data_IF_610574251213
#
_entry.id   IF_610574251213
#
_cell.length_a   1.000
_cell.length_b   1.000
_cell.length_c   1.000
_cell.angle_alpha   90.00
_cell.angle_beta   90.00
_cell.angle_gamma   90.00
#
_symmetry.space_group_name_H-M   'P 1'
#
loop_
_entity.id
_entity.type
_entity.pdbx_description
1 polymer ?
#
# COMPACT_ATOMS: atom_id res chain seq x y z
N UNK A 1 -16.07 10.28 12.16
CA UNK A 1 -15.82 9.54 12.40
C UNK A 1 -14.80 8.71 12.26
N UNK A 2 -13.01 7.97 12.89
CA UNK A 2 -12.08 7.21 11.96
C UNK A 2 -12.88 5.83 12.35
N UNK A 3 -12.32 5.12 11.80
CA UNK A 3 -12.89 3.72 11.80
C UNK A 3 -11.83 2.86 12.29
N UNK A 4 -11.69 2.71 13.55
CA UNK A 4 -10.17 2.09 13.69
C UNK A 4 -10.22 0.63 13.64
N UNK A 5 -11.31 0.08 13.58
CA UNK A 5 -11.49 -1.31 13.05
C UNK A 5 -11.00 -1.72 12.04
N UNK A 6 -11.14 -0.71 10.89
CA UNK A 6 -10.49 -1.19 9.39
C UNK A 6 -9.05 -0.90 8.93
N UNK A 7 -8.06 -0.82 10.17
CA UNK A 7 -6.75 -1.10 10.42
C UNK A 7 -6.28 -1.25 11.43
N UNK A 8 -6.67 -2.87 11.55
CA UNK A 8 -6.18 -3.48 13.13
C UNK A 8 -5.05 -3.99 13.09
N UNK A 9 -4.20 -3.75 11.52
CA UNK A 9 -2.48 -4.24 11.88
C UNK A 9 -1.94 -3.29 12.28
N UNK A 10 -2.26 -1.41 12.35
CA UNK A 10 -1.29 -0.97 12.08
C UNK A 10 -2.15 -0.59 13.81
N UNK A 11 -3.45 -0.53 13.81
CA UNK A 11 -3.32 -0.54 15.61
C UNK A 11 -3.04 -1.85 16.60
N UNK A 12 -2.41 -3.05 16.12
CA UNK A 12 -1.77 -3.53 16.47
C UNK A 12 0.01 -3.38 16.75
N UNK A 13 0.74 -2.99 15.80
CA UNK A 13 1.86 -1.87 15.87
C UNK A 13 2.38 -0.97 16.84
N UNK A 14 1.00 0.15 16.73
CA UNK A 14 1.15 1.36 17.49
C UNK A 14 0.47 0.56 19.36
N UNK A 15 -0.05 -0.22 19.69
CA UNK A 15 0.15 -0.64 20.65
C UNK A 15 0.99 -1.49 21.33
N UNK A 16 1.87 -2.16 20.67
CA UNK A 16 3.10 -2.92 21.02
C UNK A 16 3.89 -2.04 21.33
N UNK A 17 4.08 -0.83 20.44
CA UNK A 17 5.10 0.53 20.54
C UNK A 17 5.21 1.25 21.87
N UNK A 18 3.59 1.12 22.32
CA UNK A 18 3.59 1.95 23.37
C UNK A 18 3.44 1.36 24.74
N UNK A 19 3.60 0.34 24.74
CA UNK A 19 3.99 -1.04 25.88
C UNK A 19 5.04 -1.55 25.89
N UNK A 20 5.57 -0.72 24.84
CA UNK A 20 7.69 -1.46 25.16
C UNK A 20 8.60 -0.36 25.51
N UNK A 21 9.76 -1.00 26.57
CA UNK A 21 10.58 -0.07 26.77
C UNK A 21 10.97 1.01 25.35
N UNK A 22 11.58 2.29 26.06
CA UNK A 22 12.23 3.06 25.20
C UNK A 22 13.40 2.46 23.85
N UNK A 23 13.98 1.70 24.78
CA UNK A 23 14.99 1.13 23.95
C UNK A 23 15.00 0.66 23.10
N UNK A 24 13.61 -0.54 23.21
CA UNK A 24 12.97 -1.58 22.48
C UNK A 24 12.32 -1.08 21.32
N UNK A 25 11.45 0.16 21.82
CA UNK A 25 10.70 0.92 20.91
C UNK A 25 11.71 1.55 19.58
N UNK A 26 12.75 2.16 19.92
CA UNK A 26 13.89 2.90 19.00
C UNK A 26 14.26 1.35 17.82
N UNK A 27 14.83 0.68 18.99
CA UNK A 27 15.05 -0.32 17.68
C UNK A 27 14.30 -0.96 17.03
N UNK A 28 12.59 -1.41 17.20
CA UNK A 28 11.75 -1.95 16.71
C UNK A 28 11.61 -1.03 15.35
N UNK A 29 11.55 0.38 15.68
CA UNK A 29 11.53 1.64 14.80
C UNK A 29 12.25 2.01 13.35
N UNK A 30 13.46 1.55 14.41
CA UNK A 30 14.87 1.50 13.01
C UNK A 30 14.78 0.19 12.72
N UNK A 31 14.33 -0.92 12.76
CA UNK A 31 14.15 -2.33 12.08
C UNK A 31 12.98 -1.93 10.54
N UNK A 32 11.83 -1.21 11.29
CA UNK A 32 10.77 -1.16 10.19
C UNK A 32 11.87 -0.53 8.98
N UNK A 33 12.42 0.98 9.66
CA UNK A 33 12.77 2.27 8.73
C UNK A 33 13.53 1.27 7.57
N UNK A 34 14.57 0.31 8.44
CA UNK A 34 15.80 0.06 7.13
C UNK A 34 14.56 -1.33 6.49
N UNK A 35 13.94 -1.81 7.22
CA UNK A 35 13.00 -2.52 6.19
C UNK A 35 12.53 -1.89 5.06
N UNK A 36 11.90 -0.62 5.37
CA UNK A 36 11.16 0.28 4.33
C UNK A 36 12.20 0.73 3.16
N UNK A 37 13.14 1.09 3.85
CA UNK A 37 14.27 1.64 2.86
C UNK A 37 14.48 0.26 1.21
N UNK A 38 14.86 -0.74 2.21
CA UNK A 38 15.09 -1.85 1.39
C UNK A 38 13.70 -2.48 0.69
N UNK A 39 12.74 -2.35 0.76
CA UNK A 39 11.36 -1.80 0.24
C UNK A 39 10.82 -1.47 -0.68
N UNK A 40 11.36 -0.34 -0.41
CA UNK A 40 10.94 0.67 -1.51
C UNK A 40 11.09 0.22 -3.11
N UNK A 41 12.04 -0.53 -3.21
CA UNK A 41 12.57 -0.49 -5.31
C UNK A 41 11.39 -1.62 -5.13
N UNK A 42 10.55 -2.51 -4.61
CA UNK A 42 10.32 -3.39 -4.94
C UNK A 42 8.56 -3.12 -4.58
N UNK A 43 8.16 -2.12 -3.77
CA UNK A 43 7.11 -1.34 -3.89
C UNK A 43 6.59 -0.33 -5.53
N UNK A 44 8.02 0.61 -5.63
CA UNK A 44 7.74 1.17 -6.89
C UNK A 44 7.68 0.13 -8.15
N UNK A 45 8.07 -1.03 -8.03
CA UNK A 45 7.74 -1.88 -9.38
C UNK A 45 6.46 -2.55 -8.90
N UNK A 46 5.85 -2.50 -8.02
CA UNK A 46 4.18 -2.97 -7.71
C UNK A 46 3.24 -1.46 -8.48
N UNK A 47 3.97 -0.71 -7.85
CA UNK A 47 2.99 0.86 -8.57
C UNK A 47 3.01 0.68 -9.92
N UNK A 48 4.47 0.41 -10.72
CA UNK A 48 4.53 0.67 -11.89
C UNK A 48 3.43 -0.73 -12.80
N UNK A 49 3.33 -1.80 -11.89
CA UNK A 49 2.38 -2.87 -12.66
C UNK A 49 0.84 -2.46 -12.46
N UNK A 50 0.64 -1.25 -11.65
CA UNK A 50 -0.78 -1.06 -11.39
C UNK A 50 -0.89 0.00 -11.86
N UNK A 51 -0.06 1.17 -12.79
CA UNK A 51 0.43 1.74 -13.89
C UNK A 51 -0.04 1.46 -14.96
N UNK A 52 0.49 0.07 -15.12
CA UNK A 52 0.39 -0.72 -16.76
C UNK A 52 -1.29 -0.91 -16.88
N UNK A 53 -1.86 -1.25 -16.13
CA UNK A 53 -3.24 -2.22 -15.70
C UNK A 53 -4.10 -0.96 -16.00
N UNK A 54 -3.74 0.31 -15.31
CA UNK A 54 -4.33 1.40 -15.63
C UNK A 54 -4.61 1.94 -17.33
N UNK A 55 -3.28 2.07 -18.07
CA UNK A 55 -3.11 2.40 -19.09
C UNK A 55 -3.11 1.20 -20.27
N UNK A 56 -2.95 0.43 -20.44
CA UNK A 56 -3.11 -1.08 -21.14
C UNK A 56 -4.35 -1.58 -21.17
N UNK A 57 -4.29 -2.31 -22.70
CA UNK A 57 -6.08 -3.11 -22.40
C UNK A 57 -5.79 -3.99 -21.19
N UNK A 58 -6.62 -3.65 -20.77
CA UNK A 58 -6.79 -4.78 -19.15
C UNK A 58 -6.96 -6.74 -19.36
N UNK A 59 -6.34 -7.32 -19.78
CA UNK A 59 -6.11 -8.64 -20.17
C UNK A 59 -6.45 -9.24 -19.09
N UNK A 60 -7.19 -10.44 -18.79
CA UNK A 60 -7.46 -11.34 -17.67
C UNK A 60 -6.64 -11.48 -16.78
N UNK A 61 -5.28 -11.74 -17.67
CA UNK A 61 -3.63 -12.16 -16.69
C UNK A 61 -3.52 -11.03 -16.05
N UNK A 62 -3.33 -9.46 -16.49
CA UNK A 62 -2.85 -8.56 -16.34
C UNK A 62 -4.06 -8.00 -14.97
N UNK A 63 -5.42 -8.42 -15.49
CA UNK A 63 -6.60 -7.49 -13.99
C UNK A 63 -6.18 -8.37 -13.03
N UNK A 64 -5.46 -10.36 -13.08
CA UNK A 64 -5.36 -10.78 -12.09
C UNK A 64 -3.90 -10.75 -11.20
N UNK A 65 -2.87 -10.25 -12.09
CA UNK A 65 -1.64 -10.03 -11.33
C UNK A 65 -2.07 -8.46 -10.97
N UNK A 66 -2.41 -7.20 -11.60
CA UNK A 66 -2.73 -6.56 -10.91
C UNK A 66 -3.26 -6.21 -9.14
N UNK A 67 -4.86 -7.15 -9.29
CA UNK A 67 -5.49 -7.63 -8.10
C UNK A 67 -4.34 -8.04 -6.89
N UNK A 68 -3.47 -9.31 -6.96
CA UNK A 68 -2.98 -9.31 -6.47
C UNK A 68 -1.73 -8.66 -5.99
N UNK A 69 -1.49 -8.00 -6.58
CA UNK A 69 -0.47 -6.88 -6.46
C UNK A 69 -0.89 -6.12 -5.62
N UNK A 70 -2.15 -5.51 -5.76
CA UNK A 70 -3.04 -4.53 -4.59
C UNK A 70 -3.06 -5.64 -3.48
N UNK A 71 -3.24 -6.61 -3.43
CA UNK A 71 -3.47 -7.39 -2.66
C UNK A 71 -2.37 -7.01 -1.48
N UNK A 72 -1.13 -7.14 -1.99
CA UNK A 72 0.18 -7.85 -1.40
C UNK A 72 0.53 -6.01 -0.59
N UNK A 73 0.15 -5.39 -1.56
CA UNK A 73 0.94 -3.51 -1.24
C UNK A 73 -0.62 -3.13 -0.09
N UNK A 74 -1.46 -3.86 0.05
CA UNK A 74 -1.95 -3.62 1.30
C UNK A 74 -1.70 -4.30 2.45
N UNK A 75 -1.21 -5.48 2.24
CA UNK A 75 -0.32 -5.80 3.60
C UNK A 75 1.06 -5.57 4.30
N UNK A 76 1.59 -5.35 3.13
CA UNK A 76 2.88 -4.61 3.43
C UNK A 76 2.88 -3.24 4.02
N UNK A 77 2.16 -2.34 3.36
CA UNK A 77 1.70 -0.83 3.96
C UNK A 77 1.31 -0.77 5.04
N UNK A 78 0.58 -1.46 5.55
CA UNK A 78 0.01 -1.55 6.97
C UNK A 78 1.34 -1.69 7.79
N UNK A 79 1.95 -2.65 7.33
CA UNK A 79 3.26 -3.18 8.63
C UNK A 79 3.95 -1.96 8.67
N UNK A 80 4.13 -1.14 7.57
CA UNK A 80 5.03 0.08 7.26
C UNK A 80 4.64 1.38 7.65
N UNK A 81 3.32 1.60 8.08
CA UNK A 81 2.59 2.30 8.92
C UNK A 81 2.33 3.37 7.82
N UNK A 82 1.35 2.65 6.53
CA UNK A 82 1.29 3.65 5.92
C UNK A 82 -0.27 3.16 5.58
N UNK A 83 -1.29 3.80 6.36
CA UNK A 83 -2.69 3.25 6.84
C UNK A 83 -3.57 4.49 5.62
N UNK A 84 -3.74 5.14 4.83
CA UNK A 84 -3.80 5.51 3.65
C UNK A 84 -3.53 5.09 2.52
N UNK A 85 -2.47 4.50 2.48
CA UNK A 85 -1.77 3.50 1.62
C UNK A 85 -2.85 1.96 1.23
N UNK A 86 -2.86 1.60 2.47
CA UNK A 86 -3.50 0.39 2.67
C UNK A 86 -4.68 0.58 2.46
N UNK A 87 -5.65 1.81 2.46
CA UNK A 87 -6.95 1.58 1.85
C UNK A 87 -7.08 1.90 0.80
N UNK A 88 -6.33 2.72 0.07
CA UNK A 88 -6.10 2.84 -1.25
C UNK A 88 -6.04 1.61 -2.50
N UNK A 89 -4.88 0.94 -1.50
CA UNK A 89 -4.47 -0.55 -2.00
C UNK A 89 -5.47 -1.86 -2.05
N UNK A 90 -6.81 -1.07 -0.99
CA UNK A 90 -7.70 -2.14 -0.82
C UNK A 90 -8.76 -1.99 -1.73
N UNK A 91 -8.80 -0.73 -2.24
CA UNK A 91 -10.09 -0.43 -2.98
C UNK A 91 -9.87 -0.67 -4.25
N UNK A 92 -8.24 -0.51 -4.78
CA UNK A 92 -7.85 -0.97 -5.90
C UNK A 92 -7.79 -2.51 -6.22
N UNK A 93 -7.27 -3.28 -5.09
CA UNK A 93 -8.00 -4.58 -5.03
C UNK A 93 -9.47 -4.75 -5.43
N UNK A 94 -10.54 -4.13 -4.55
CA UNK A 94 -11.82 -4.38 -4.99
C UNK A 94 -12.06 -4.39 -6.40
N UNK A 95 -11.55 -2.38 -6.58
CA UNK A 95 -12.07 -2.45 -7.73
C UNK A 95 -11.06 -3.25 -9.20
N UNK A 96 -10.02 -3.84 -8.98
CA UNK A 96 -9.73 -4.95 -9.57
C UNK A 96 -10.37 -6.22 -9.91
N UNK A 97 -11.29 -6.72 -8.89
CA UNK A 97 -11.80 -7.95 -9.01
C UNK A 97 -13.69 -8.07 -9.33
N UNK A 98 -13.69 -6.40 -9.80
CA UNK A 98 -14.80 -6.51 -10.75
C UNK A 98 -14.60 -6.73 -12.17
N UNK A 99 -15.93 -6.68 -12.88
CA UNK A 99 -16.31 -7.47 -13.89
C UNK A 99 -15.09 -6.60 -15.22
N UNK A 100 -15.43 -5.55 -14.62
CA UNK A 100 -14.65 -4.19 -16.03
C UNK A 100 -14.56 -3.09 -15.21
N UNK A 101 -13.12 -3.38 -14.55
CA UNK A 101 -12.43 -2.43 -13.99
C UNK A 101 -12.76 -0.94 -14.69
N UNK A 102 -12.94 0.27 -14.28
CA UNK A 102 -12.72 1.55 -14.99
C UNK A 102 -11.43 1.86 -14.74
N UNK A 103 -10.83 2.26 -16.22
CA UNK A 103 -9.58 2.50 -15.92
C UNK A 103 -9.64 4.21 -15.51
N UNK A 104 -10.14 5.05 -15.31
CA UNK A 104 -10.15 6.33 -15.19
C UNK A 104 -9.83 6.28 -13.84
N UNK A 105 -10.73 5.09 -12.71
CA UNK A 105 -11.29 5.10 -11.69
C UNK A 105 -9.18 4.31 -11.21
N UNK A 106 -9.28 3.23 -11.91
CA UNK A 106 -7.95 2.99 -11.40
C UNK A 106 -6.58 3.57 -11.34
N UNK A 107 -6.82 4.44 -12.69
CA UNK A 107 -5.46 5.51 -13.09
C UNK A 107 -5.41 6.57 -11.43
N UNK A 108 -7.21 7.04 -11.34
CA UNK A 108 -6.95 8.03 -10.21
C UNK A 108 -6.33 7.19 -8.66
N UNK A 109 -6.94 6.11 -8.80
CA UNK A 109 -6.52 5.53 -7.35
C UNK A 109 -5.43 5.03 -7.22
N UNK A 110 -4.22 4.42 -8.07
CA UNK A 110 -3.34 4.53 -8.52
C UNK A 110 -2.00 5.34 -8.16
N UNK A 111 -2.83 6.89 -8.55
CA UNK A 111 -2.21 8.16 -8.25
C UNK A 111 -2.16 8.54 -6.61
N UNK A 112 -3.61 8.13 -6.06
CA UNK A 112 -3.61 8.31 -4.93
C UNK A 112 -3.09 7.73 -3.85
N UNK A 113 -2.89 5.89 -4.64
CA UNK A 113 -1.49 5.60 -3.54
C UNK A 113 -0.90 5.89 -3.79
N UNK A 114 0.37 6.39 -4.72
CA UNK A 114 1.62 6.77 -4.72
C UNK A 114 1.95 7.88 -3.90
N UNK A 115 0.71 9.03 -3.92
CA UNK A 115 1.00 9.60 -3.03
C UNK A 115 0.94 9.85 -1.46
N UNK A 116 0.20 8.69 -1.54
CA UNK A 116 -0.01 8.76 0.05
C UNK A 116 1.34 7.87 0.95
N UNK A 117 1.93 7.15 -0.56
CA UNK A 117 3.26 6.44 0.36
C UNK A 117 4.52 7.21 -0.16
N UNK A 118 4.37 8.17 -1.22
CA UNK A 118 5.73 9.27 -1.73
C UNK A 118 4.81 10.79 -1.55
N UNK A 119 4.56 10.99 -0.55
CA UNK A 119 4.07 12.37 -0.82
C UNK A 119 4.67 14.00 -1.55
N UNK A 120 5.79 13.89 -1.32
CA UNK A 120 6.80 14.62 -2.11
C UNK A 120 6.92 13.99 -3.57
N UNK A 121 7.02 12.91 -3.59
CA UNK A 121 7.47 12.08 -4.83
C UNK A 121 8.82 11.73 -4.35
N UNK A 122 9.19 10.86 -5.18
CA UNK A 122 10.47 9.71 -5.28
C UNK A 122 11.08 11.51 -6.42
N UNK A 123 10.99 11.99 -7.24
CA UNK A 123 11.57 12.78 -8.47
C UNK A 123 12.43 13.90 -7.45
N UNK A 124 11.81 13.87 -6.05
CA UNK A 124 12.98 14.91 -5.41
C UNK A 124 14.32 14.59 -4.95
#
# INVERSE_FOLDING_TARGET
MRNVSTNSEEFTISFVLKTMPDSAQSKTQNMIAALWQRSQPQVLDRLALLDRAAVEPLTTSLQQEAAATAHKLAGSLGMFGFPEGTRIARELEQLLETESPDPVQLKSLTTMLRQAIFPIGPQR
#
